data_IF_674154319480
#
_entry.id   IF_674154319480
#
_cell.length_a   1.000
_cell.length_b   1.000
_cell.length_c   1.000
_cell.angle_alpha   90.00
_cell.angle_beta   90.00
_cell.angle_gamma   90.00
#
_symmetry.space_group_name_H-M   'P 1'
#
loop_
_entity.id
_entity.type
_entity.pdbx_description
1 polymer ?
#
# COMPACT_ATOMS: atom_id res chain seq x y z
N UNK A 1 -21.32 -6.82 -6.33
CA UNK A 1 -21.21 -5.96 -6.03
C UNK A 1 -19.99 -5.76 -4.71
N UNK A 2 -19.64 -6.75 -3.90
CA UNK A 2 -18.96 -6.83 -3.22
C UNK A 2 -17.09 -6.77 -4.08
N UNK A 3 -16.98 -7.36 -5.03
CA UNK A 3 -15.90 -7.61 -5.60
C UNK A 3 -14.67 -6.15 -6.22
N UNK A 4 -15.67 -5.26 -6.85
CA UNK A 4 -15.11 -3.51 -6.96
C UNK A 4 -14.39 -3.02 -5.53
N UNK A 5 -14.89 -3.55 -4.27
CA UNK A 5 -14.29 -2.60 -3.65
C UNK A 5 -12.94 -3.10 -2.88
N UNK A 6 -12.33 -4.63 -3.18
CA UNK A 6 -11.15 -5.22 -2.99
C UNK A 6 -10.36 -4.81 -3.92
N UNK A 7 -10.81 -4.87 -5.40
CA UNK A 7 -9.77 -3.98 -6.28
C UNK A 7 -8.79 -2.78 -6.09
N UNK A 8 -10.15 -1.75 -5.24
CA UNK A 8 -9.25 -0.68 -4.85
C UNK A 8 -7.58 -0.76 -3.43
N UNK A 9 -8.15 -1.83 -2.66
CA UNK A 9 -7.29 -1.93 -1.20
C UNK A 9 -5.55 -2.33 -2.19
N UNK A 10 -5.97 -3.02 -3.05
CA UNK A 10 -4.53 -3.71 -3.11
C UNK A 10 -3.55 -2.38 -4.27
N UNK A 11 -4.15 -2.06 -5.09
CA UNK A 11 -3.28 -1.02 -5.69
C UNK A 11 -2.33 -0.42 -5.23
N UNK A 12 -2.52 0.23 -3.89
CA UNK A 12 -2.20 1.32 -2.96
C UNK A 12 -0.65 0.36 -2.26
N UNK A 13 -0.61 -0.94 -2.14
CA UNK A 13 0.17 -1.27 -1.23
C UNK A 13 1.33 -2.04 -1.61
N UNK A 14 1.01 -2.46 -3.19
CA UNK A 14 2.20 -2.57 -3.97
C UNK A 14 3.51 -1.52 -4.99
N UNK A 15 3.37 0.14 -4.68
CA UNK A 15 3.72 0.30 -5.31
C UNK A 15 5.02 0.98 -4.64
N UNK A 16 4.69 1.08 -3.29
CA UNK A 16 5.87 1.68 -2.06
C UNK A 16 6.66 1.04 -2.05
N UNK A 17 6.83 -0.64 -2.00
CA UNK A 17 7.67 -1.19 -1.96
C UNK A 17 9.11 -1.23 -2.80
N UNK A 18 8.59 -1.05 -3.81
CA UNK A 18 9.60 -1.14 -5.19
C UNK A 18 10.14 0.11 -5.49
N UNK A 19 10.09 1.08 -5.10
CA UNK A 19 11.27 1.93 -4.70
C UNK A 19 12.30 2.65 -3.97
N UNK A 20 12.11 1.25 -2.95
CA UNK A 20 13.56 1.64 -1.95
C UNK A 20 14.62 1.11 -2.78
N UNK A 21 15.03 0.32 -3.96
CA UNK A 21 15.86 -0.70 -4.38
C UNK A 21 16.73 -0.53 -5.44
N UNK A 22 16.32 0.81 -6.54
CA UNK A 22 17.24 0.49 -7.41
C UNK A 22 17.24 2.76 -7.28
N UNK A 23 18.14 2.88 -7.24
CA UNK A 23 19.02 4.29 -7.54
C UNK A 23 18.82 4.46 -9.25
N UNK A 24 18.70 4.91 -9.92
CA UNK A 24 18.58 5.81 -11.14
C UNK A 24 17.59 6.56 -11.77
N UNK A 25 17.60 7.44 -11.33
CA UNK A 25 16.65 8.68 -12.55
C UNK A 25 16.59 8.55 -13.50
N UNK A 26 15.76 8.36 -14.65
CA UNK A 26 15.64 8.90 -16.05
C UNK A 26 15.42 10.27 -16.00
N UNK A 27 15.33 11.31 -16.92
CA UNK A 27 15.02 12.65 -16.83
C UNK A 27 14.09 12.84 -17.97
N UNK A 28 12.99 12.86 -18.02
CA UNK A 28 11.74 12.68 -19.15
C UNK A 28 11.41 14.74 -19.63
N UNK A 29 11.72 14.44 -20.79
CA UNK A 29 11.77 15.99 -21.58
C UNK A 29 9.97 16.30 -21.61
N UNK A 30 9.54 17.23 -21.38
CA UNK A 30 8.21 17.75 -21.37
C UNK A 30 7.87 17.86 -23.12
N UNK A 31 6.89 17.46 -23.69
CA UNK A 31 6.19 17.42 -24.72
C UNK A 31 4.73 18.06 -24.56
N UNK A 32 4.71 19.15 -25.17
CA UNK A 32 3.74 20.42 -25.40
C UNK A 32 2.76 19.11 -26.71
N UNK A 33 1.54 18.94 -26.18
CA UNK A 33 0.27 18.67 -27.19
C UNK A 33 -1.08 19.70 -26.93
N UNK A 34 -1.62 20.19 -28.31
CA UNK A 34 -2.58 20.70 -28.16
C UNK A 34 -3.81 19.90 -28.30
N UNK A 35 -5.01 19.84 -27.70
CA UNK A 35 -6.70 19.72 -28.65
C UNK A 35 -7.03 20.36 -29.68
N UNK A 36 -7.13 19.63 -30.83
CA UNK A 36 -8.45 20.10 -31.97
C UNK A 36 -9.77 19.60 -31.76
N UNK A 37 -10.04 20.51 -31.78
CA UNK A 37 -11.80 20.38 -32.18
C UNK A 37 -12.40 19.79 -33.33
N UNK A 38 -12.94 18.91 -33.72
CA UNK A 38 -14.11 19.02 -35.07
C UNK A 38 -15.46 18.19 -34.74
N UNK A 39 -16.34 19.33 -34.41
CA UNK A 39 -17.81 18.78 -34.87
C UNK A 39 -17.82 18.29 -36.33
N UNK A 40 -19.34 17.63 -36.33
CA UNK A 40 -20.00 17.86 -37.39
C UNK A 40 -20.08 16.43 -37.99
N UNK A 41 -21.62 16.13 -37.87
CA UNK A 41 -22.76 15.81 -38.78
C UNK A 41 -23.04 14.38 -39.35
N UNK A 42 -24.51 14.37 -38.78
CA UNK A 42 -25.45 13.26 -39.11
C UNK A 42 -25.61 13.64 -40.64
N UNK A 43 -26.16 12.44 -41.49
CA UNK A 43 -26.71 12.37 -42.88
C UNK A 43 -27.56 10.78 -43.23
N UNK A 44 -28.38 10.56 -42.93
CA UNK A 44 -28.94 9.08 -43.49
C UNK A 44 -30.14 9.83 -44.24
N UNK A 45 -30.99 8.83 -45.18
CA UNK A 45 -30.62 8.17 -46.58
C UNK A 45 -30.88 8.56 -47.25
N UNK A 46 -31.18 7.76 -48.94
CA UNK A 46 -32.24 6.90 -48.63
C UNK A 46 -32.09 5.63 -50.07
N UNK A 47 -33.20 4.76 -50.23
CA UNK A 47 -33.84 4.15 -51.77
C UNK A 47 -33.48 2.91 -51.85
N UNK A 48 -34.27 2.01 -51.68
CA UNK A 48 -34.66 0.76 -52.33
C UNK A 48 -34.60 0.74 -53.89
N UNK A 49 -34.08 -0.17 -54.54
CA UNK A 49 -35.21 -1.05 -55.41
C UNK A 49 -34.72 -2.71 -55.69
N UNK A 50 -35.24 -3.08 -55.57
CA UNK A 50 -35.26 -4.43 -55.99
C UNK A 50 -35.00 -4.60 -57.38
N UNK A 51 -34.52 -5.66 -57.79
CA UNK A 51 -34.12 -6.58 -59.30
C UNK A 51 -34.17 -7.49 -58.83
N UNK A 52 -34.63 -8.55 -59.01
CA UNK A 52 -34.19 -10.30 -59.32
C UNK A 52 -33.36 -10.33 -60.68
N UNK A 53 -33.31 -11.49 -61.02
CA UNK A 53 -33.36 -12.71 -61.93
C UNK A 53 -31.47 -12.75 -62.19
N UNK A 54 -31.32 -14.55 -62.10
CA UNK A 54 -31.19 -15.07 -62.70
C UNK A 54 -28.83 -15.28 -62.69
N UNK A 55 -29.11 -16.83 -62.42
CA UNK A 55 -28.01 -17.75 -62.94
C UNK A 55 -27.24 -17.94 -61.62
N UNK A 56 -27.76 -19.70 -61.50
CA UNK A 56 -26.88 -20.51 -60.83
C UNK A 56 -25.68 -20.77 -61.60
N UNK A 57 -24.94 -19.98 -60.58
CA UNK A 57 -23.28 -20.45 -60.84
C UNK A 57 -23.17 -21.43 -60.19
N UNK A 58 -22.44 -22.20 -60.27
CA UNK A 58 -21.85 -23.40 -59.49
C UNK A 58 -20.71 -23.31 -58.52
N UNK A 59 -21.35 -22.33 -57.56
CA UNK A 59 -19.65 -21.95 -56.77
C UNK A 59 -19.50 -23.11 -56.03
N UNK A 60 -18.15 -23.36 -56.40
CA UNK A 60 -16.75 -24.18 -55.92
C UNK A 60 -17.31 -24.15 -54.50
N UNK A 61 -17.35 -25.45 -52.88
CA UNK A 61 -17.41 -25.29 -51.81
C UNK A 61 -16.06 -24.90 -51.32
N UNK A 62 -15.71 -23.38 -51.52
CA UNK A 62 -14.50 -22.98 -50.44
C UNK A 62 -14.87 -23.95 -49.39
N UNK A 63 -13.71 -25.11 -49.18
CA UNK A 63 -13.88 -25.91 -47.92
C UNK A 63 -13.17 -24.83 -46.95
N UNK A 64 -13.64 -24.73 -45.54
CA UNK A 64 -13.32 -23.82 -44.78
C UNK A 64 -11.61 -23.54 -44.34
N UNK A 65 -11.59 -23.05 -45.08
CA UNK A 65 -9.43 -22.57 -44.07
C UNK A 65 -9.38 -23.10 -43.18
N UNK A 66 -9.00 -24.29 -42.92
CA UNK A 66 -8.31 -24.74 -41.42
C UNK A 66 -7.55 -23.68 -41.07
N UNK A 67 -8.16 -22.90 -40.24
CA UNK A 67 -7.22 -22.38 -39.12
C UNK A 67 -6.48 -23.07 -38.73
N UNK A 68 -4.89 -22.63 -39.21
CA UNK A 68 -3.70 -23.52 -38.48
C UNK A 68 -3.88 -23.24 -37.16
N UNK A 69 -3.59 -24.40 -36.62
CA UNK A 69 -3.41 -25.03 -34.90
C UNK A 69 -2.40 -24.32 -34.32
N UNK A 70 -2.22 -23.54 -33.69
CA UNK A 70 -1.00 -23.22 -32.94
C UNK A 70 -0.54 -23.83 -31.74
N UNK A 71 0.16 -24.78 -31.39
CA UNK A 71 0.47 -25.63 -30.46
C UNK A 71 1.21 -25.28 -29.31
N UNK A 72 0.94 -24.93 -28.14
CA UNK A 72 1.46 -25.12 -27.08
C UNK A 72 2.36 -26.35 -26.69
N UNK A 73 3.97 -25.95 -26.29
CA UNK A 73 4.36 -27.04 -26.92
C UNK A 73 5.78 -27.32 -25.43
N UNK A 74 5.42 -26.16 -24.77
CA UNK A 74 6.33 -26.18 -23.36
C UNK A 74 5.70 -24.69 -22.54
N UNK A 75 5.36 -25.27 -21.22
CA UNK A 75 5.41 -24.28 -20.29
C UNK A 75 6.71 -23.90 -19.84
N UNK A 76 7.18 -22.48 -19.83
CA UNK A 76 8.39 -22.33 -18.78
C UNK A 76 8.34 -22.58 -17.81
N UNK A 77 9.70 -22.43 -16.82
CA UNK A 77 9.33 -22.86 -15.17
C UNK A 77 8.37 -24.01 -14.47
N UNK A 78 8.24 -24.55 -15.91
CA UNK A 78 6.96 -26.06 -15.17
C UNK A 78 7.22 -26.56 -13.69
N UNK A 79 8.62 -26.42 -13.52
CA UNK A 79 9.18 -27.52 -12.28
C UNK A 79 8.54 -26.20 -11.15
N UNK A 80 8.85 -25.03 -11.43
CA UNK A 80 8.72 -24.19 -10.45
C UNK A 80 7.09 -24.07 -9.94
N UNK A 81 6.45 -24.21 -10.97
CA UNK A 81 4.83 -24.33 -11.24
C UNK A 81 3.93 -25.27 -10.82
N UNK A 82 5.26 -26.76 -10.59
CA UNK A 82 4.13 -27.82 -9.85
C UNK A 82 5.02 -27.51 -8.59
N UNK A 83 5.50 -27.29 -7.90
CA UNK A 83 6.09 -26.90 -6.73
C UNK A 83 5.57 -25.94 -6.22
N UNK A 84 4.21 -25.41 -6.58
CA UNK A 84 3.92 -24.45 -5.40
C UNK A 84 4.02 -24.26 -4.28
N UNK A 85 3.84 -23.55 -3.34
CA UNK A 85 3.97 -23.62 -1.68
C UNK A 85 2.43 -23.98 -1.38
N UNK A 86 2.71 -25.06 -0.45
CA UNK A 86 1.53 -25.45 0.40
C UNK A 86 0.90 -24.41 1.50
N UNK A 87 -0.13 -24.15 2.02
CA UNK A 87 -0.60 -23.44 2.55
C UNK A 87 -1.61 -24.60 3.67
N UNK A 88 -1.32 -24.15 5.23
CA UNK A 88 -2.16 -24.73 6.43
C UNK A 88 -3.60 -23.24 6.63
N UNK A 89 -4.51 -23.36 6.89
CA UNK A 89 -5.28 -23.03 6.77
C UNK A 89 -6.29 -23.16 8.38
N UNK A 90 -6.80 -22.35 9.66
CA UNK A 90 -7.62 -22.88 10.39
C UNK A 90 -8.76 -23.49 9.84
N UNK A 91 -9.25 -24.59 11.11
CA UNK A 91 -10.81 -25.00 10.41
C UNK A 91 -11.33 -23.40 11.19
N UNK A 92 -12.77 -23.12 10.24
CA UNK A 92 -13.73 -21.93 10.70
C UNK A 92 -14.92 -22.73 10.92
N UNK A 93 -15.76 -22.00 11.51
CA UNK A 93 -17.51 -22.34 11.82
C UNK A 93 -17.67 -21.55 10.71
N UNK A 94 -17.50 -19.94 10.42
CA UNK A 94 -17.77 -19.68 9.07
C UNK A 94 -16.51 -19.15 8.29
N UNK A 95 -16.36 -19.55 7.17
CA UNK A 95 -15.51 -19.08 6.09
C UNK A 95 -15.02 -17.55 6.01
N UNK A 96 -13.49 -17.46 6.09
CA UNK A 96 -12.90 -15.92 5.80
C UNK A 96 -12.29 -15.78 5.13
N UNK A 97 -12.36 -14.82 4.50
CA UNK A 97 -11.50 -14.41 3.08
C UNK A 97 -10.23 -14.04 3.34
N UNK A 98 -9.87 -13.45 4.67
CA UNK A 98 -8.84 -12.93 5.17
C UNK A 98 -7.93 -14.06 5.23
N UNK A 99 -8.45 -15.24 5.46
CA UNK A 99 -7.47 -16.40 6.03
C UNK A 99 -6.94 -16.90 4.28
N UNK A 100 -7.60 -16.47 3.28
CA UNK A 100 -6.92 -17.19 1.64
C UNK A 100 -6.49 -15.87 0.94
N UNK A 101 -6.16 -14.80 1.80
CA UNK A 101 -5.17 -13.08 1.22
C UNK A 101 -4.33 -13.81 0.76
N UNK A 102 -3.59 -14.71 1.69
CA UNK A 102 -2.02 -15.36 1.22
C UNK A 102 -2.02 -16.04 -0.19
N UNK A 103 -3.24 -16.98 -0.10
CA UNK A 103 -3.12 -17.72 -0.94
C UNK A 103 -3.72 -16.80 -2.55
N UNK A 104 -4.35 -15.84 -2.26
CA UNK A 104 -4.51 -15.15 -3.34
C UNK A 104 -3.71 -13.91 -3.68
N UNK A 105 -2.44 -13.77 -2.58
CA UNK A 105 -1.39 -13.11 -3.18
C UNK A 105 -0.69 -13.87 -3.79
N UNK A 106 -0.44 -15.10 -3.76
CA UNK A 106 0.31 -16.17 -4.56
C UNK A 106 0.03 -16.19 -5.74
N UNK A 107 -1.60 -16.63 -5.93
CA UNK A 107 -2.06 -16.72 -7.16
C UNK A 107 -2.21 -15.32 -8.49
N UNK A 108 -2.33 -14.47 -7.88
CA UNK A 108 -1.48 -12.99 -8.38
C UNK A 108 -0.13 -13.19 -8.97
N UNK A 109 0.95 -13.35 -8.47
CA UNK A 109 1.89 -13.98 -9.06
C UNK A 109 1.88 -14.59 -10.17
N UNK A 110 1.22 -15.43 -10.39
CA UNK A 110 1.18 -16.47 -11.26
C UNK A 110 -0.37 -16.23 -11.77
N UNK A 111 -0.58 -15.60 -12.49
CA UNK A 111 -1.77 -14.59 -13.03
C UNK A 111 -1.16 -14.95 -14.52
N UNK A 112 -0.21 -15.39 -14.97
CA UNK A 112 0.21 -15.26 -16.60
C UNK A 112 0.94 -16.69 -16.46
N UNK A 113 1.70 -17.18 -17.67
CA UNK A 113 2.36 -18.34 -18.00
C UNK A 113 2.77 -17.99 -19.06
N UNK A 114 4.77 -17.87 -19.10
CA UNK A 114 4.84 -18.10 -20.42
C UNK A 114 5.28 -19.52 -20.95
N UNK A 115 4.87 -19.38 -22.26
CA UNK A 115 4.81 -20.72 -23.44
C UNK A 115 5.92 -20.78 -24.15
N UNK A 116 6.16 -21.69 -25.12
CA UNK A 116 6.98 -22.00 -26.31
C UNK A 116 5.74 -22.17 -27.17
N UNK A 117 5.40 -21.90 -28.29
CA UNK A 117 4.29 -22.23 -28.97
C UNK A 117 5.10 -22.30 -30.78
N UNK A 118 4.45 -23.19 -30.94
CA UNK A 118 4.80 -23.98 -32.47
C UNK A 118 3.23 -23.85 -33.16
N UNK A 119 3.78 -22.74 -34.52
CA UNK A 119 2.62 -22.48 -35.67
C UNK A 119 3.29 -22.58 -36.91
N UNK A 120 3.18 -24.40 -37.33
CA UNK A 120 3.82 -24.88 -38.38
C UNK A 120 5.45 -25.04 -38.44
N UNK A 121 6.35 -24.59 -38.90
CA UNK A 121 7.67 -24.03 -38.79
C UNK A 121 8.22 -22.89 -37.74
N UNK A 122 7.16 -22.07 -37.50
CA UNK A 122 7.68 -21.28 -36.57
C UNK A 122 7.37 -21.34 -35.36
N UNK A 123 8.47 -21.38 -34.53
CA UNK A 123 8.54 -21.51 -32.88
C UNK A 123 8.84 -19.97 -31.95
N UNK A 124 7.78 -19.24 -31.29
CA UNK A 124 8.18 -18.73 -30.41
C UNK A 124 7.62 -18.35 -29.12
N UNK A 125 7.26 -17.69 -28.40
CA UNK A 125 6.80 -17.36 -26.88
C UNK A 125 5.88 -16.78 -26.98
N UNK A 126 4.78 -17.03 -25.87
CA UNK A 126 3.62 -16.41 -25.66
C UNK A 126 3.54 -16.11 -24.59
N UNK A 127 2.57 -15.57 -23.59
CA UNK A 127 1.96 -15.32 -22.66
C UNK A 127 0.40 -15.39 -22.81
N UNK A 128 0.44 -16.12 -21.32
CA UNK A 128 -1.00 -16.72 -21.29
C UNK A 128 -1.40 -16.46 -20.09
N UNK A 129 -2.72 -16.10 -19.85
CA UNK A 129 -3.71 -16.06 -19.03
C UNK A 129 -4.07 -17.07 -17.76
N UNK A 130 -3.85 -17.21 -16.54
CA UNK A 130 -4.34 -18.44 -15.56
C UNK A 130 -5.47 -17.61 -14.82
N UNK A 131 -6.68 -18.49 -15.21
CA UNK A 131 -7.99 -18.44 -14.27
C UNK A 131 -7.60 -19.28 -13.07
N UNK A 132 -7.97 -18.75 -11.66
CA UNK A 132 -7.83 -19.24 -10.31
C UNK A 132 -8.88 -19.34 -9.95
N UNK A 133 -9.35 -20.33 -9.37
CA UNK A 133 -10.44 -21.13 -8.98
C UNK A 133 -10.18 -21.32 -7.59
N UNK A 134 -11.17 -20.95 -6.36
CA UNK A 134 -11.00 -21.29 -5.03
C UNK A 134 -11.83 -22.35 -4.65
N UNK A 135 -13.04 -22.30 -4.98
CA UNK A 135 -14.01 -22.59 -4.81
C UNK A 135 -14.14 -23.87 -3.97
N UNK A 136 -13.24 -24.91 -4.66
CA UNK A 136 -13.37 -25.81 -3.63
C UNK A 136 -12.24 -25.99 -2.47
N UNK A 137 -11.89 -24.89 -1.85
CA UNK A 137 -11.43 -24.67 -0.45
C UNK A 137 -12.89 -24.47 0.70
N UNK A 138 -13.16 -25.44 1.39
CA UNK A 138 -14.21 -25.59 2.42
C UNK A 138 -12.97 -25.56 3.94
N UNK A 139 -13.12 -23.98 4.29
CA UNK A 139 -12.97 -23.90 5.41
C UNK A 139 -13.89 -24.46 6.62
N UNK A 140 -14.43 -25.28 6.98
CA UNK A 140 -15.71 -25.53 7.92
C UNK A 140 -14.97 -27.02 7.91
N UNK A 141 -14.37 -27.82 6.71
CA UNK A 141 -14.39 -28.88 7.34
C UNK A 141 -12.62 -29.09 6.85
N UNK A 142 -12.23 -29.71 7.69
CA UNK A 142 -10.60 -30.54 7.65
C UNK A 142 -10.19 -31.19 6.67
N UNK A 143 -9.78 -31.16 6.05
CA UNK A 143 -8.78 -31.72 4.61
C UNK A 143 -7.97 -31.30 3.53
N UNK A 144 -7.40 -31.74 2.67
CA UNK A 144 -6.75 -31.39 1.98
C UNK A 144 -7.33 -30.60 0.64
N UNK A 145 -7.25 -29.65 0.39
CA UNK A 145 -7.90 -29.08 -0.97
C UNK A 145 -6.90 -28.58 -1.59
N UNK A 146 -7.20 -27.87 -2.95
CA UNK A 146 -5.81 -26.99 -3.40
C UNK A 146 -6.93 -25.93 -4.51
N UNK A 147 -6.85 -24.93 -4.64
CA UNK A 147 -7.12 -23.50 -5.02
C UNK A 147 -6.48 -24.40 -7.24
N UNK A 148 -7.68 -24.21 -7.77
CA UNK A 148 -7.23 -24.37 -9.20
C UNK A 148 -6.91 -23.30 -9.84
N UNK A 149 -5.58 -23.47 -10.63
CA UNK A 149 -5.38 -22.79 -11.77
C UNK A 149 -5.55 -22.87 -12.95
N UNK A 150 -6.07 -22.52 -13.76
CA UNK A 150 -6.40 -23.09 -15.36
C UNK A 150 -6.05 -22.20 -16.47
N UNK A 151 -4.82 -22.77 -17.27
CA UNK A 151 -4.60 -21.89 -18.90
C UNK A 151 -5.08 -21.57 -19.07
N UNK A 152 -5.42 -20.08 -19.75
CA UNK A 152 -6.95 -19.60 -20.72
C UNK A 152 -5.88 -19.86 -22.30
N UNK A 153 -6.48 -20.53 -23.31
CA UNK A 153 -5.83 -20.18 -24.60
C UNK A 153 -6.98 -19.56 -25.12
N UNK A 154 -6.41 -18.36 -26.34
CA UNK A 154 -7.38 -17.94 -27.39
C UNK A 154 -7.37 -19.33 -28.35
N UNK A 155 -8.69 -18.87 -29.21
CA UNK A 155 -9.44 -19.36 -30.00
C UNK A 155 -7.97 -19.66 -31.05
N UNK A 156 -8.29 -21.04 -31.68
CA UNK A 156 -7.33 -21.60 -32.57
C UNK A 156 -5.90 -21.90 -31.85
N UNK A 157 -5.85 -21.91 -30.45
CA UNK A 157 -4.30 -22.34 -30.05
C UNK A 157 -5.11 -23.93 -29.27
N UNK A 158 -3.86 -24.68 -28.88
CA UNK A 158 -4.31 -25.98 -28.54
C UNK A 158 -2.82 -26.64 -27.49
N UNK A 159 -3.38 -27.82 -26.79
CA UNK A 159 -1.85 -27.87 -25.69
C UNK A 159 -1.13 -28.67 -26.32
N UNK A 160 -0.32 -29.08 -26.94
CA UNK A 160 0.12 -30.74 -27.24
C UNK A 160 0.62 -31.51 -26.14
N UNK A 161 1.07 -32.82 -26.45
CA UNK A 161 0.84 -33.92 -25.85
C UNK A 161 2.03 -33.59 -24.51
N UNK A 162 1.14 -33.85 -23.41
CA UNK A 162 2.09 -33.87 -21.63
C UNK A 162 2.34 -32.34 -21.41
N UNK A 163 2.01 -31.42 -21.48
CA UNK A 163 2.21 -30.05 -21.56
C UNK A 163 1.47 -29.80 -20.25
N UNK A 164 2.06 -28.76 -19.45
CA UNK A 164 1.09 -28.58 -18.00
C UNK A 164 -0.19 -27.54 -18.21
N UNK A 165 -1.00 -27.98 -18.10
CA UNK A 165 -2.50 -27.41 -18.48
C UNK A 165 -3.25 -26.51 -16.96
N UNK A 166 -2.61 -26.96 -16.31
CA UNK A 166 -3.42 -26.50 -14.94
C UNK A 166 -2.46 -26.23 -13.55
N UNK A 167 -2.56 -25.54 -12.64
CA UNK A 167 -1.67 -25.43 -11.70
C UNK A 167 -2.57 -25.39 -10.13
N UNK A 168 -1.77 -25.94 -8.97
CA UNK A 168 -2.20 -26.24 -8.20
C UNK A 168 -1.94 -25.47 -7.17
N UNK A 169 -2.28 -24.63 -6.14
CA UNK A 169 -2.05 -24.23 -4.50
C UNK A 169 -2.51 -25.08 -3.37
N UNK A 170 -1.83 -26.02 -3.05
CA UNK A 170 -2.13 -27.27 -1.94
C UNK A 170 -2.79 -26.10 -0.89
N UNK A 171 -3.84 -26.33 -0.32
CA UNK A 171 -4.06 -26.35 0.85
C UNK A 171 -4.59 -27.06 2.08
N UNK A 172 -4.24 -26.99 2.93
CA UNK A 172 -4.71 -27.93 4.46
C UNK A 172 -5.43 -27.13 5.31
N UNK A 173 -6.64 -27.67 5.23
CA UNK A 173 -7.45 -27.29 6.57
C UNK A 173 -7.72 -28.09 7.56
N UNK A 174 -7.41 -27.55 8.97
CA UNK A 174 -6.89 -28.33 10.20
C UNK A 174 -7.29 -27.44 11.47
N UNK A 175 -7.70 -28.05 12.29
CA UNK A 175 -7.87 -27.60 13.42
C UNK A 175 -6.15 -27.09 13.92
N UNK A 176 -6.06 -25.74 14.33
CA UNK A 176 -4.89 -25.02 14.91
C UNK A 176 -5.18 -24.31 15.94
N UNK A 177 -4.73 -24.90 17.37
CA UNK A 177 -4.21 -24.77 18.49
C UNK A 177 -3.86 -23.03 18.37
N UNK A 178 -4.07 -21.98 18.85
CA UNK A 178 -3.73 -20.42 18.42
C UNK A 178 -2.40 -20.38 19.48
N UNK A 179 -1.38 -19.56 18.93
CA UNK A 179 -0.41 -19.36 19.52
C UNK A 179 -0.66 -18.17 20.62
N UNK A 180 -0.02 -18.70 21.74
CA UNK A 180 -0.48 -17.31 23.06
C UNK A 180 0.80 -16.35 23.26
N UNK A 181 1.20 -15.12 22.82
CA UNK A 181 1.86 -13.92 22.83
C UNK A 181 1.60 -14.23 24.61
N UNK A 182 2.79 -14.01 24.51
CA UNK A 182 3.23 -13.52 26.35
C UNK A 182 3.70 -12.57 26.25
N UNK A 183 4.54 -11.84 25.11
CA UNK A 183 5.00 -10.49 25.83
C UNK A 183 5.12 -9.31 24.13
N UNK A 184 5.08 -8.26 24.05
CA UNK A 184 5.05 -7.80 23.15
C UNK A 184 6.77 -6.40 23.59
N UNK A 185 7.45 -6.45 22.35
CA UNK A 185 8.80 -5.83 22.30
C UNK A 185 8.28 -4.28 22.80
N UNK A 186 8.69 -3.71 23.39
CA UNK A 186 8.64 -2.23 23.65
C UNK A 186 8.98 -1.49 22.64
N UNK A 187 8.92 -1.77 21.38
CA UNK A 187 9.68 -0.41 20.56
C UNK A 187 9.39 1.20 20.96
N UNK A 188 10.16 1.86 20.70
CA UNK A 188 10.33 3.23 20.65
C UNK A 188 8.92 3.78 20.44
N UNK A 189 8.14 4.24 21.45
CA UNK A 189 6.64 4.76 21.33
C UNK A 189 6.40 5.54 20.11
N UNK A 190 7.07 6.30 19.59
CA UNK A 190 6.73 6.85 18.52
C UNK A 190 7.64 7.18 17.42
N UNK A 191 7.36 6.77 16.18
CA UNK A 191 7.95 6.73 14.81
C UNK A 191 7.46 7.73 13.88
N UNK A 192 5.86 8.54 14.03
CA UNK A 192 5.54 9.25 13.12
C UNK A 192 4.77 10.36 13.68
N UNK A 193 4.75 11.52 13.32
CA UNK A 193 3.66 12.61 13.64
C UNK A 193 3.04 13.38 12.43
N UNK A 194 1.71 13.81 12.21
CA UNK A 194 1.31 14.07 11.31
C UNK A 194 0.87 15.85 11.68
N UNK A 195 0.61 16.40 10.42
CA UNK A 195 -0.10 17.49 10.65
C UNK A 195 -0.97 17.63 9.21
N UNK A 196 -2.01 17.95 9.55
CA UNK A 196 -3.60 18.24 8.43
C UNK A 196 -4.00 20.12 8.49
N UNK A 197 -4.32 20.20 7.16
CA UNK A 197 -4.82 21.41 7.07
C UNK A 197 -6.55 21.30 7.94
N UNK A 198 -6.78 22.17 8.04
CA UNK A 198 -8.37 22.35 9.09
C UNK A 198 -9.39 21.87 7.68
N UNK A 199 -10.14 20.90 8.11
CA UNK A 199 -11.38 21.13 7.30
C UNK A 199 -10.76 19.75 6.59
N UNK A 200 -10.23 19.27 6.57
CA UNK A 200 -9.42 17.69 5.88
C UNK A 200 -10.03 16.43 6.14
N UNK A 201 -10.68 16.13 5.42
CA UNK A 201 -11.61 15.02 5.08
C UNK A 201 -10.89 13.51 5.65
N UNK A 202 -11.56 12.42 6.90
CA UNK A 202 -10.89 11.38 7.38
C UNK A 202 -9.87 10.69 6.50
N UNK A 203 -10.48 10.47 5.40
CA UNK A 203 -9.93 9.60 4.39
C UNK A 203 -8.01 10.27 4.17
N UNK A 204 -8.03 11.28 4.30
CA UNK A 204 -6.44 11.86 4.41
C UNK A 204 -5.62 11.28 5.20
N UNK A 205 -6.78 11.43 6.46
CA UNK A 205 -6.08 11.03 7.72
C UNK A 205 -5.41 9.74 7.76
N UNK A 206 -6.29 8.63 7.47
CA UNK A 206 -6.54 7.48 6.90
C UNK A 206 -5.40 7.00 6.03
N UNK A 207 -4.82 7.66 4.76
CA UNK A 207 -4.03 7.39 3.90
C UNK A 207 -2.58 7.64 4.35
N UNK A 208 -2.58 8.94 5.48
CA UNK A 208 -1.10 9.12 6.01
C UNK A 208 -0.85 7.70 7.19
N UNK A 209 -1.83 7.39 7.68
CA UNK A 209 -1.03 6.11 8.56
C UNK A 209 -1.36 5.23 7.85
N UNK A 210 -1.92 5.00 6.68
CA UNK A 210 -1.95 3.56 5.60
C UNK A 210 -0.14 3.37 5.11
N UNK A 211 0.12 5.09 4.71
CA UNK A 211 1.59 5.13 4.27
C UNK A 211 2.44 5.05 4.95
N UNK A 212 2.09 4.95 6.28
CA UNK A 212 3.45 4.86 7.72
C UNK A 212 2.91 3.52 8.30
N UNK A 213 2.55 2.27 8.31
CA UNK A 213 2.34 1.28 9.07
C UNK A 213 3.19 1.41 10.23
N UNK A 214 2.72 0.97 11.41
CA UNK A 214 2.96 0.42 12.93
C UNK A 214 2.80 -0.59 13.09
N UNK A 215 4.29 -1.73 13.30
CA UNK A 215 4.03 -2.52 14.01
C UNK A 215 4.83 -2.90 14.96
N UNK A 216 4.58 -3.83 15.78
CA UNK A 216 4.86 -4.06 16.79
C UNK A 216 5.09 -5.75 17.29
N UNK A 217 6.64 -6.08 17.83
CA UNK A 217 7.19 -7.46 17.35
C UNK A 217 6.67 -8.36 18.94
N UNK A 218 5.81 -9.27 18.73
CA UNK A 218 5.41 -10.00 19.67
C UNK A 218 5.94 -11.23 19.85
N UNK A 219 6.19 -11.55 21.33
CA UNK A 219 6.34 -13.13 21.12
C UNK A 219 5.49 -14.20 21.62
N UNK A 220 5.85 -15.04 21.20
CA UNK A 220 4.71 -16.60 22.03
C UNK A 220 5.13 -16.94 23.04
N UNK A 221 5.02 -18.00 23.60
CA UNK A 221 5.42 -18.91 24.93
C UNK A 221 6.37 -19.63 24.18
N UNK A 222 6.28 -20.27 23.33
CA UNK A 222 7.21 -21.28 22.50
C UNK A 222 8.53 -20.23 22.13
N UNK A 223 8.53 -18.93 21.99
CA UNK A 223 9.64 -18.23 21.72
C UNK A 223 9.28 -17.65 20.06
N UNK A 224 8.20 -18.31 19.46
CA UNK A 224 8.21 -17.63 17.77
C UNK A 224 7.70 -16.09 17.92
N UNK A 225 8.16 -15.68 17.02
CA UNK A 225 8.13 -14.46 17.23
C UNK A 225 6.89 -14.05 15.50
N UNK A 226 6.20 -12.83 16.14
CA UNK A 226 4.72 -12.61 15.33
C UNK A 226 5.17 -11.10 15.11
N UNK A 227 4.51 -10.48 14.44
CA UNK A 227 4.14 -9.17 14.24
C UNK A 227 2.76 -9.04 14.12
N UNK A 228 2.26 -8.17 15.04
CA UNK A 228 0.78 -7.06 15.22
C UNK A 228 0.65 -6.09 14.53
N UNK A 229 -0.24 -5.82 13.91
CA UNK A 229 -0.91 -4.39 13.52
C UNK A 229 -1.50 -3.61 14.55
N UNK A 230 -1.08 -2.25 14.12
CA UNK A 230 -2.08 -1.67 14.78
C UNK A 230 -2.99 -0.85 14.46
N UNK A 231 -4.34 -1.37 14.83
CA UNK A 231 -5.74 -0.56 14.38
C UNK A 231 -5.77 0.55 15.20
N UNK A 232 -5.95 1.75 14.05
CA UNK A 232 -5.95 3.29 14.92
C UNK A 232 -7.79 3.57 14.96
N UNK A 233 -7.89 4.19 16.04
CA UNK A 233 -8.89 4.93 16.75
C UNK A 233 -8.48 6.66 16.45
N UNK A 234 -9.35 7.33 15.40
CA UNK A 234 -9.57 8.60 14.90
C UNK A 234 -10.82 9.18 16.11
N UNK A 235 -11.15 8.55 16.21
CA UNK A 235 -12.73 9.42 17.13
C UNK A 235 -12.41 10.48 17.87
N UNK A 236 -11.61 10.29 18.68
CA UNK A 236 -11.13 12.25 19.52
C UNK A 236 -10.56 12.98 18.41
N UNK A 237 -10.31 12.81 17.43
CA UNK A 237 -9.89 13.58 16.42
C UNK A 237 -10.69 14.52 15.57
N UNK A 238 -11.30 16.37 15.96
CA UNK A 238 -11.66 17.07 15.22
C UNK A 238 -10.67 17.82 14.25
N UNK A 239 -10.96 17.16 12.98
CA UNK A 239 -10.45 17.50 11.74
C UNK A 239 -10.90 19.27 11.28
N UNK A 240 -11.74 19.72 12.01
CA UNK A 240 -12.77 21.10 11.30
C UNK A 240 -12.17 21.60 12.63
N UNK A 241 -11.22 21.76 13.58
CA UNK A 241 -11.26 22.49 14.74
C UNK A 241 -9.76 22.52 14.91
N UNK A 242 -8.70 23.74 14.80
CA UNK A 242 -7.29 23.67 14.96
C UNK A 242 -6.95 23.32 16.37
N UNK A 243 -6.41 22.47 16.48
CA UNK A 243 -5.33 21.91 17.73
C UNK A 243 -4.59 20.86 17.46
N UNK A 244 -4.51 20.31 18.63
CA UNK A 244 -3.25 19.05 18.92
C UNK A 244 -3.94 18.03 19.10
N UNK A 245 -4.23 17.08 18.66
CA UNK A 245 -4.61 15.62 19.10
C UNK A 245 -4.01 14.27 18.62
N UNK A 246 -4.76 13.15 19.30
CA UNK A 246 -3.58 12.10 19.22
C UNK A 246 -4.84 11.00 19.03
N UNK A 247 -4.35 10.41 17.48
CA UNK A 247 -4.68 9.14 17.36
C UNK A 247 -4.07 7.92 18.66
N UNK A 248 -5.57 7.04 18.66
CA UNK A 248 -4.98 5.74 19.66
C UNK A 248 -5.18 4.56 19.08
N UNK A 249 -4.17 3.83 18.91
CA UNK A 249 -3.68 2.51 18.27
C UNK A 249 -4.04 1.26 19.26
N UNK A 250 -4.81 0.51 18.84
CA UNK A 250 -5.28 -0.86 19.61
C UNK A 250 -4.32 -2.04 18.86
N UNK A 251 -3.50 -2.76 19.24
CA UNK A 251 -2.75 -4.35 19.07
C UNK A 251 -4.05 -5.08 18.75
N UNK A 252 -4.04 -5.61 17.64
CA UNK A 252 -4.60 -6.76 16.88
C UNK A 252 -3.79 -8.09 16.84
N UNK A 253 -4.22 -8.81 17.39
CA UNK A 253 -3.55 -10.24 17.69
C UNK A 253 -3.61 -10.65 15.84
N UNK A 254 -2.23 -10.71 15.68
CA UNK A 254 -1.29 -11.90 14.86
C UNK A 254 -2.49 -12.77 14.39
N UNK A 255 -2.03 -13.16 12.86
CA UNK A 255 -3.06 -14.30 12.36
C UNK A 255 -2.79 -15.91 12.91
N UNK A 256 -3.99 -16.25 13.47
CA UNK A 256 -3.68 -17.74 14.71
C UNK A 256 -2.81 -17.58 16.11
N UNK A 257 -3.46 -16.52 16.54
CA UNK A 257 -2.39 -15.83 18.03
C UNK A 257 -3.57 -15.50 18.79
N UNK A 258 -3.36 -15.49 19.97
CA UNK A 258 -4.19 -14.77 21.42
C UNK A 258 -3.40 -14.18 21.82
N UNK A 259 -3.70 -13.14 22.78
CA UNK A 259 -2.97 -12.07 23.32
C UNK A 259 -3.63 -13.33 24.85
N UNK A 260 -2.39 -13.35 25.68
CA UNK A 260 -2.59 -14.03 27.25
C UNK A 260 -3.57 -12.81 27.72
N UNK A 261 -3.84 -13.64 29.27
CA UNK A 261 -4.42 -12.37 29.72
C UNK A 261 -3.79 -11.17 30.60
N UNK A 262 -2.69 -11.94 30.68
CA UNK A 262 -1.37 -11.23 31.65
C UNK A 262 -0.29 -9.80 30.41
N UNK A 263 -0.60 -10.00 29.22
CA UNK A 263 0.02 -9.04 28.61
C UNK A 263 -0.32 -7.46 28.69
N UNK A 264 0.89 -6.89 29.02
CA UNK A 264 0.99 -5.75 29.17
C UNK A 264 1.05 -5.18 27.88
N UNK A 265 0.17 -4.17 27.51
CA UNK A 265 -0.11 -3.81 26.17
C UNK A 265 0.26 -2.22 26.26
N UNK A 266 1.42 -1.94 25.44
CA UNK A 266 2.05 -0.36 25.45
C UNK A 266 0.77 0.58 25.37
N UNK A 267 0.58 1.74 25.86
CA UNK A 267 0.40 2.47 24.97
C UNK A 267 0.14 3.28 23.92
N UNK A 268 -0.56 2.95 22.80
CA UNK A 268 0.19 3.53 21.47
C UNK A 268 -0.56 4.92 21.14
N UNK A 269 0.24 6.40 20.63
CA UNK A 269 -0.65 7.10 20.78
C UNK A 269 -0.26 8.08 19.77
N UNK A 270 0.05 8.73 18.26
CA UNK A 270 0.42 9.00 17.38
C UNK A 270 -0.46 10.88 17.34
N UNK A 271 1.08 12.28 17.71
CA UNK A 271 0.71 12.82 17.63
C UNK A 271 -0.37 13.53 16.21
N UNK A 272 -1.47 14.34 16.36
CA UNK A 272 -2.19 15.08 14.55
C UNK A 272 -2.40 16.21 15.54
N UNK A 273 -1.74 17.08 14.35
CA UNK A 273 -1.80 18.86 14.41
C UNK A 273 -2.49 18.92 13.49
N UNK A 274 -3.79 19.51 13.67
CA UNK A 274 -4.78 20.19 13.12
C UNK A 274 -4.45 21.56 12.80
N UNK A 275 -3.99 22.16 11.64
CA UNK A 275 -3.94 23.69 11.10
C UNK A 275 -4.62 23.89 10.65
N UNK A 276 -4.52 25.65 10.61
CA UNK A 276 -4.90 26.36 9.96
C UNK A 276 -4.33 26.56 8.34
N UNK A 277 -4.75 26.40 7.07
CA UNK A 277 -4.41 26.21 5.58
C UNK A 277 -3.57 27.20 5.73
N UNK A 278 -3.59 28.33 5.95
CA UNK A 278 -2.66 30.01 5.89
C UNK A 278 -1.77 29.80 6.56
N UNK A 279 -1.37 29.01 8.41
CA UNK A 279 -1.24 29.54 9.17
C UNK A 279 -0.55 28.30 9.75
N UNK A 280 0.38 27.75 9.46
CA UNK A 280 1.17 26.20 9.63
C UNK A 280 1.37 27.06 11.34
N UNK A 281 1.73 26.02 11.95
CA UNK A 281 2.10 25.80 13.29
C UNK A 281 3.21 24.49 13.87
N UNK A 282 4.02 24.34 14.54
CA UNK A 282 4.97 23.49 15.44
C UNK A 282 4.73 23.18 16.72
N UNK A 283 3.69 22.67 16.68
CA UNK A 283 2.95 22.25 18.23
C UNK A 283 3.22 20.78 18.74
N UNK A 284 3.82 19.99 17.83
CA UNK A 284 4.12 18.94 18.27
C UNK A 284 5.13 18.80 17.20
N UNK A 285 6.19 17.33 18.07
CA UNK A 285 7.68 16.90 17.34
C UNK A 285 7.40 15.19 17.14
N UNK A 286 8.18 14.72 16.47
CA UNK A 286 8.79 13.51 16.75
C UNK A 286 10.67 13.27 16.63
N UNK A 287 11.60 12.65 17.59
CA UNK A 287 12.43 12.78 17.52
C UNK A 287 13.13 11.33 17.40
N UNK A 288 13.53 11.39 16.01
CA UNK A 288 14.61 10.41 15.65
C UNK A 288 15.74 10.62 14.95
N UNK A 289 16.73 9.41 14.64
CA UNK A 289 17.90 9.79 13.84
C UNK A 289 19.27 10.98 14.13
N UNK A 290 19.01 11.49 15.34
CA UNK A 290 19.83 12.58 15.33
C UNK A 290 18.89 14.14 14.85
N UNK A 291 17.84 13.99 14.89
CA UNK A 291 16.79 15.32 14.60
C UNK A 291 15.86 15.31 15.54
N UNK A 292 15.12 16.19 15.22
CA UNK A 292 13.87 16.81 15.72
C UNK A 292 13.05 16.88 14.43
N UNK A 293 11.81 16.28 14.14
CA UNK A 293 10.53 16.68 12.85
C UNK A 293 9.31 17.14 13.30
N UNK A 294 9.35 18.26 12.78
CA UNK A 294 7.87 18.89 12.94
C UNK A 294 7.30 18.88 12.16
N UNK A 295 6.00 17.91 12.38
CA UNK A 295 5.18 18.54 10.91
C UNK A 295 4.39 19.66 11.33
N UNK A 296 4.18 19.68 9.91
CA UNK A 296 3.02 21.11 9.82
C UNK A 296 2.45 21.53 8.29
N UNK A 297 1.57 22.17 8.47
CA UNK A 297 0.95 22.38 6.80
C UNK A 297 1.90 23.48 6.18
N UNK A 298 2.06 23.37 4.37
CA UNK A 298 2.78 24.13 3.60
C UNK A 298 2.58 25.23 4.21
N UNK A 299 3.55 26.06 4.48
CA UNK A 299 3.95 27.56 4.52
C UNK A 299 3.55 28.25 3.57
N UNK A 300 2.72 29.40 3.51
CA UNK A 300 2.53 30.09 2.29
C UNK A 300 3.86 30.71 2.06
N UNK A 301 4.33 31.36 0.99
CA UNK A 301 5.41 31.83 0.34
C UNK A 301 6.59 30.72 -0.58
N UNK A 302 7.80 31.45 -0.11
CA UNK A 302 8.92 30.49 -0.72
C UNK A 302 9.34 30.01 0.81
N UNK A 303 10.09 28.46 0.32
CA UNK A 303 10.98 27.84 2.02
C UNK A 303 12.45 28.50 2.49
N UNK A 304 12.88 29.13 1.62
CA UNK A 304 14.06 29.65 1.65
C UNK A 304 13.52 31.26 2.44
N UNK A 305 12.80 31.83 2.62
CA UNK A 305 12.55 32.91 2.94
C UNK A 305 12.52 32.95 4.50
N UNK A 306 11.85 31.15 4.61
CA UNK A 306 11.73 30.97 6.51
C UNK A 306 12.60 30.99 7.27
N UNK A 307 12.59 31.90 8.58
CA UNK A 307 14.13 31.97 9.31
C UNK A 307 13.42 30.81 10.79
N UNK A 308 14.08 30.01 11.34
CA UNK A 308 14.16 29.12 12.61
C UNK A 308 14.49 29.75 13.50
N UNK A 309 13.99 30.48 14.63
CA UNK A 309 14.62 30.94 15.59
C UNK A 309 14.53 29.83 17.27
N UNK A 310 15.82 29.63 17.65
CA UNK A 310 15.42 29.05 18.77
C UNK A 310 16.28 29.82 20.69
N UNK A 311 16.04 29.61 21.18
CA UNK A 311 15.79 30.24 22.77
C UNK A 311 16.30 29.04 23.31
N UNK A 312 17.47 28.98 23.99
CA UNK A 312 17.87 27.82 25.30
C UNK A 312 17.82 28.46 26.63
N UNK A 313 17.12 27.92 27.73
CA UNK A 313 16.85 28.11 28.44
C UNK A 313 16.52 29.63 29.08
N UNK A 314 15.15 29.79 28.35
CA UNK A 314 14.74 31.23 28.54
C UNK A 314 15.65 32.77 28.24
N UNK A 315 16.86 32.19 27.40
CA UNK A 315 17.89 33.21 27.06
C UNK A 315 17.59 34.07 25.50
N UNK A 316 18.33 34.60 25.05
CA UNK A 316 17.89 35.04 23.53
C UNK A 316 17.65 34.16 22.78
N UNK A 317 17.21 35.18 21.38
CA UNK A 317 16.74 34.08 20.88
C UNK A 317 17.68 34.16 19.36
N UNK A 318 18.19 33.25 19.14
CA UNK A 318 19.47 32.89 17.85
C UNK A 318 18.41 32.65 16.69
N UNK A 319 19.03 33.22 15.25
CA UNK A 319 18.20 32.32 14.23
C UNK A 319 19.24 31.05 14.05
N UNK A 320 18.95 30.08 14.03
CA UNK A 320 19.35 29.42 13.36
C UNK A 320 19.72 29.16 11.87
N UNK A 321 21.02 29.07 10.98
CA UNK A 321 21.04 29.15 9.84
C UNK A 321 21.96 27.80 9.13
N UNK A 322 22.12 26.78 10.47
CA UNK A 322 23.11 25.61 9.60
C UNK A 322 22.13 24.14 11.29
N UNK A 323 22.10 23.23 10.40
CA UNK A 323 21.67 22.26 11.05
C UNK A 323 20.11 21.61 11.42
N UNK A 324 19.34 22.64 10.01
CA UNK A 324 17.86 22.72 10.08
C UNK A 324 17.47 21.98 8.49
N UNK A 325 16.25 21.72 8.46
CA UNK A 325 15.56 21.29 6.51
C UNK A 325 14.34 21.93 7.10
N UNK A 326 14.18 22.69 6.32
CA UNK A 326 12.67 23.30 6.09
C UNK A 326 12.22 22.57 4.34
N UNK A 327 11.44 21.43 4.67
CA UNK A 327 10.35 21.50 3.81
C UNK A 327 8.84 21.73 3.50
N UNK A 328 8.33 21.39 2.79
CA UNK A 328 6.94 21.49 2.75
C UNK A 328 5.99 21.28 4.00
N UNK A 329 6.32 20.25 4.43
CA UNK A 329 5.26 18.93 5.17
C UNK A 329 6.05 18.83 6.40
N UNK A 330 7.48 19.76 6.39
CA UNK A 330 7.96 19.16 7.53
C UNK A 330 9.37 19.90 8.08
N UNK A 331 9.46 20.86 9.21
CA UNK A 331 10.56 20.90 9.67
C UNK A 331 11.61 20.20 10.51
N UNK A 332 12.92 20.10 10.16
CA UNK A 332 13.75 19.22 11.06
C UNK A 332 14.76 19.92 11.57
N UNK A 333 15.08 19.79 12.46
CA UNK A 333 16.32 20.26 13.79
C UNK A 333 17.38 19.04 14.07
N UNK A 334 18.55 19.18 13.94
CA UNK A 334 19.57 18.40 14.15
C UNK A 334 19.90 18.60 15.39
N UNK A 335 19.90 17.43 16.51
CA UNK A 335 19.66 17.38 17.77
C UNK A 335 21.23 17.50 18.63
N UNK A 336 22.30 17.40 17.17
CA UNK A 336 23.80 18.04 17.79
C UNK A 336 23.57 19.22 18.20
N UNK A 337 22.37 20.41 17.86
CA UNK A 337 22.21 21.78 18.26
C UNK A 337 21.64 22.01 19.34
N UNK A 338 21.63 20.89 20.15
CA UNK A 338 20.54 21.06 21.30
C UNK A 338 21.87 20.25 22.74
N UNK A 339 21.39 20.76 23.83
CA UNK A 339 22.13 20.73 24.80
C UNK A 339 21.17 19.62 25.80
N UNK A 340 21.73 18.03 25.90
CA UNK A 340 20.76 17.56 26.81
C UNK A 340 20.31 18.67 28.08
N UNK A 341 19.43 17.81 28.81
CA UNK A 341 18.61 18.73 29.89
C UNK A 341 18.63 20.58 29.79
N UNK A 342 18.67 20.62 28.52
CA UNK A 342 18.37 22.24 28.85
C UNK A 342 17.01 22.55 28.40
N UNK A 343 16.19 23.44 28.06
CA UNK A 343 14.78 23.48 27.79
C UNK A 343 15.27 24.63 26.65
N UNK A 344 14.21 24.35 25.76
CA UNK A 344 14.39 25.22 24.14
C UNK A 344 12.60 25.69 23.99
N UNK A 345 12.98 27.08 23.43
CA UNK A 345 11.84 27.58 22.77
C UNK A 345 11.68 27.87 21.37
N UNK A 346 11.15 27.69 20.79
CA UNK A 346 11.33 27.17 18.67
C UNK A 346 10.16 28.10 18.76
N UNK A 347 10.56 29.23 17.63
CA UNK A 347 9.31 29.73 16.98
C UNK A 347 10.34 29.84 15.28
N UNK A 348 8.84 30.07 14.21
CA UNK A 348 9.10 29.96 12.71
C UNK A 348 9.03 31.42 12.47
N UNK A 349 8.90 31.86 11.50
CA UNK A 349 8.84 33.12 10.84
C UNK A 349 8.66 32.54 9.56
N UNK A 350 7.50 32.99 8.61
CA UNK A 350 7.28 32.43 7.31
C UNK A 350 6.35 33.88 6.66
N UNK A 351 6.23 33.77 5.66
CA UNK A 351 5.81 35.17 4.61
C UNK A 351 4.34 34.97 5.18
N UNK A 352 4.19 35.91 5.71
CA UNK A 352 2.28 36.39 6.41
C UNK A 352 2.33 36.03 7.71
N UNK A 353 3.36 35.48 8.46
CA UNK A 353 3.24 35.49 10.01
C UNK A 353 4.41 34.55 11.02
N UNK A 354 4.08 34.16 11.92
CA UNK A 354 4.89 33.48 12.53
C UNK A 354 4.42 32.50 13.15
N UNK A 355 4.83 31.04 13.60
CA UNK A 355 4.23 29.98 14.24
C UNK A 355 3.87 30.61 15.18
N UNK A 356 2.96 29.31 16.56
CA UNK A 356 2.94 29.80 18.00
C UNK A 356 4.73 28.97 18.45
N UNK A 357 4.74 29.54 19.74
CA UNK A 357 5.81 29.11 20.56
C UNK A 357 5.67 27.70 21.30
N UNK A 358 6.87 26.81 20.05
CA UNK A 358 6.98 25.17 20.79
C UNK A 358 7.94 25.52 22.16
N UNK A 359 7.46 25.27 23.45
CA UNK A 359 8.36 24.87 24.22
C UNK A 359 8.70 23.97 24.29
N UNK A 360 9.75 23.03 24.51
CA UNK A 360 10.28 21.65 25.63
C UNK A 360 11.80 21.39 25.72
N UNK A 361 11.71 20.21 26.25
CA UNK A 361 12.94 19.95 27.31
C UNK A 361 13.63 18.55 26.20
N UNK A 362 14.74 19.15 25.70
CA UNK A 362 16.07 18.17 25.37
C UNK A 362 16.58 17.09 26.59
N UNK A 363 16.14 15.68 25.98
CA UNK A 363 17.03 15.12 26.73
C UNK A 363 17.38 13.77 25.92
N UNK A 364 18.61 13.24 25.97
CA UNK A 364 19.27 12.21 25.43
C UNK A 364 18.67 11.02 24.96
N UNK A 365 17.75 10.45 26.20
CA UNK A 365 16.48 9.47 26.05
C UNK A 365 15.37 10.51 25.44
N UNK A 366 14.90 10.03 24.31
CA UNK A 366 13.54 10.84 23.73
C UNK A 366 12.45 10.75 24.12
N UNK A 367 12.25 11.59 24.94
CA UNK A 367 11.66 11.96 25.38
C UNK A 367 9.93 13.12 25.12
N UNK A 368 8.85 12.26 24.70
CA UNK A 368 8.27 13.55 23.41
C UNK A 368 6.99 14.04 24.45
N UNK A 369 7.89 15.28 24.95
CA UNK A 369 6.50 16.22 25.58
C UNK A 369 6.75 17.42 24.99
N UNK A 370 6.33 17.48 23.99
CA UNK A 370 6.07 19.24 23.39
C UNK A 370 4.69 19.43 24.16
N UNK A 371 4.88 20.82 25.18
CA UNK A 371 3.55 21.78 24.87
C UNK A 371 3.30 22.94 24.50
N UNK A 372 2.35 22.93 23.81
CA UNK A 372 2.03 24.55 22.88
C UNK A 372 1.71 25.12 24.64
N UNK A 373 2.56 26.63 24.52
CA UNK A 373 2.18 27.47 25.64
C UNK A 373 1.27 28.62 24.77
#
# INVERSE_FOLDING_TARGET
MRMKQIRRRILGGCLACLLCLTGSIPTFAAGTATPANADERRENPPGLENKASGALDSGTLETPEEIPLVLVTKIQKEGELLSLPAFTLPLRTTPSDDDLEEIYQLALQYQTVCATVTAGEEIRQETFSVAWDFSAIDQTTPGEYAAEGRIELPEGYAFGEAVLQELQIPVRVEEMTPAVITSIEQWYPYTNAFALPQGSEIEALEELFAASPYYLECYAENGTSYTAVVEWDFSCIDLNTVGLYHATGRLTAPKNTVFADRVDFPEITIPVSVQAPDRPDINCFLAARGNLYFPWVTPPGELDKISVWLSENNGSWNQLENGIYVGREMLSIATRLLTPGSGYRLQVDYDGGQTGILSFTYADEIVLEGRCV
#
